data_IF_289521816700
#
_entry.id   IF_289521816700
#
_cell.length_a   1.000
_cell.length_b   1.000
_cell.length_c   1.000
_cell.angle_alpha   90.00
_cell.angle_beta   90.00
_cell.angle_gamma   90.00
#
_symmetry.space_group_name_H-M   'P 1'
#
loop_
_entity.id
_entity.type
_entity.pdbx_description
1 polymer ?
#
# COMPACT_ATOMS: atom_id res chain seq x y z
N UNK A 1 -2.56 26.70 31.81
CA UNK A 1 -3.27 27.15 30.93
C UNK A 1 -2.49 27.27 30.00
N UNK A 2 -1.67 27.91 29.63
CA UNK A 2 -0.80 27.75 27.90
C UNK A 2 -0.29 26.58 27.89
N UNK A 3 0.35 25.29 29.26
CA UNK A 3 0.64 24.27 28.67
C UNK A 3 -0.40 22.71 27.92
N UNK A 4 -2.08 23.68 28.42
CA UNK A 4 -2.94 22.50 27.88
C UNK A 4 -3.09 22.75 26.15
N UNK A 5 -2.84 23.95 26.04
CA UNK A 5 -2.88 24.44 24.99
C UNK A 5 -1.68 23.56 23.79
N UNK A 6 -0.13 23.99 24.41
CA UNK A 6 0.52 23.62 23.74
C UNK A 6 0.12 22.29 23.80
N UNK A 7 -0.13 21.50 24.69
CA UNK A 7 -0.28 19.83 24.01
C UNK A 7 -1.51 19.28 23.22
N UNK A 8 -2.37 20.17 23.15
CA UNK A 8 -3.11 20.28 22.10
C UNK A 8 -2.63 19.96 21.15
N UNK A 9 -1.97 21.01 20.30
CA UNK A 9 -1.31 21.63 19.69
C UNK A 9 -0.10 20.58 18.95
N UNK A 10 0.74 19.91 19.85
CA UNK A 10 1.16 18.73 19.26
C UNK A 10 0.55 17.70 18.89
N UNK A 11 -0.63 17.13 19.70
CA UNK A 11 -1.18 16.21 19.23
C UNK A 11 -2.28 16.39 17.57
N UNK A 12 -2.55 17.68 17.74
CA UNK A 12 -2.95 17.63 16.33
C UNK A 12 -2.27 17.42 15.31
N UNK A 13 -0.56 17.92 14.91
CA UNK A 13 0.11 17.96 14.50
C UNK A 13 1.03 16.18 13.96
N UNK A 14 0.42 15.36 15.33
CA UNK A 14 0.96 14.12 15.08
C UNK A 14 0.08 13.48 14.48
N UNK A 15 -1.46 13.95 13.88
CA UNK A 15 -2.58 13.22 13.84
C UNK A 15 -2.15 13.74 12.03
N UNK A 16 -1.94 15.06 11.50
CA UNK A 16 -1.50 15.47 10.35
C UNK A 16 -0.45 14.29 10.13
N UNK A 17 0.62 14.54 10.83
CA UNK A 17 2.00 13.71 10.31
C UNK A 17 1.72 12.08 9.68
N UNK A 18 0.87 11.66 10.20
CA UNK A 18 0.36 10.36 10.34
C UNK A 18 -0.70 10.12 9.10
N UNK A 19 -1.40 10.69 8.73
CA UNK A 19 -2.47 10.85 7.88
C UNK A 19 -1.94 11.33 6.46
N UNK A 20 -0.42 12.06 6.28
CA UNK A 20 0.26 12.46 5.62
C UNK A 20 1.01 11.38 4.66
N UNK A 21 1.05 10.47 5.23
CA UNK A 21 1.71 9.42 5.05
C UNK A 21 1.00 7.68 4.75
N UNK A 22 -0.12 7.98 4.78
CA UNK A 22 -1.31 7.01 4.55
C UNK A 22 -1.35 7.21 3.08
N UNK A 23 -0.41 6.14 1.82
CA UNK A 23 -0.30 6.56 0.47
C UNK A 23 -0.19 5.40 0.45
N UNK A 24 0.84 5.24 -0.32
CA UNK A 24 1.58 4.28 -1.54
C UNK A 24 1.71 3.31 -0.91
N UNK A 25 1.84 1.84 -1.60
CA UNK A 25 2.36 0.64 -1.25
C UNK A 25 2.34 0.25 -2.75
N UNK A 26 4.25 -0.14 -2.37
CA UNK A 26 5.06 -0.59 -3.30
C UNK A 26 4.58 -2.62 -3.86
N UNK A 27 3.73 -3.07 -4.49
CA UNK A 27 3.53 -4.44 -5.00
C UNK A 27 4.26 -5.24 -5.20
N UNK A 28 5.74 -4.63 -5.77
CA UNK A 28 6.95 -5.40 -5.54
C UNK A 28 7.40 -6.14 -4.46
N UNK A 29 7.13 -5.37 -3.43
CA UNK A 29 8.36 -5.23 -2.54
C UNK A 29 7.42 -5.46 -1.19
N UNK A 30 6.48 -4.87 -0.98
CA UNK A 30 5.43 -5.43 0.06
C UNK A 30 5.12 -6.97 0.53
N UNK A 31 5.17 -7.48 1.66
CA UNK A 31 4.57 -8.42 1.90
C UNK A 31 2.94 -8.48 2.28
N UNK A 32 2.50 -9.84 2.34
CA UNK A 32 1.25 -10.19 2.12
C UNK A 32 0.34 -8.96 3.40
N UNK A 33 1.03 -9.18 4.43
CA UNK A 33 0.15 -8.70 5.02
C UNK A 33 -0.02 -6.50 5.36
N UNK A 34 1.38 -6.78 4.98
CA UNK A 34 1.51 -4.34 4.25
C UNK A 34 -0.22 -4.92 3.25
N UNK A 35 0.15 -5.50 2.23
CA UNK A 35 -0.65 -5.48 1.16
C UNK A 35 -1.81 -5.83 1.39
N UNK A 36 -2.24 -6.72 2.33
CA UNK A 36 -3.62 -6.91 2.80
C UNK A 36 -4.47 -5.34 3.82
N UNK A 37 -3.49 -4.64 4.94
CA UNK A 37 -4.02 -4.07 5.46
C UNK A 37 -3.52 -2.29 4.42
N UNK A 38 -3.17 -2.07 3.58
CA UNK A 38 -2.78 -0.80 3.08
C UNK A 38 -3.72 -0.89 1.65
N UNK A 39 -3.90 -1.71 0.68
CA UNK A 39 -5.12 -2.21 -0.02
C UNK A 39 -6.10 -2.36 0.04
N UNK A 40 -7.39 -1.57 -0.40
CA UNK A 40 -8.89 -1.91 -0.36
C UNK A 40 -9.28 -2.77 -1.01
N UNK A 41 -9.75 -3.84 -0.41
CA UNK A 41 -10.58 -4.57 -1.17
C UNK A 41 -9.40 -6.16 -1.69
N UNK A 42 -8.61 -6.08 -1.09
CA UNK A 42 -7.55 -6.87 -1.28
C UNK A 42 -7.60 -8.10 -0.09
N UNK A 43 -7.33 -7.95 1.35
CA UNK A 43 -7.83 -9.09 2.30
C UNK A 43 -6.39 -9.93 2.18
N UNK A 44 -6.67 -10.93 3.25
CA UNK A 44 -5.00 -11.65 3.00
C UNK A 44 -5.15 -12.62 2.20
N UNK A 45 -6.38 -13.38 1.54
CA UNK A 45 -6.31 -14.23 0.69
C UNK A 45 -5.42 -13.37 -0.87
N UNK A 46 -6.04 -12.70 -1.56
CA UNK A 46 -5.69 -11.46 -2.42
C UNK A 46 -4.24 -11.08 -2.23
N UNK A 47 -3.91 -10.74 -1.17
CA UNK A 47 -2.53 -10.59 -0.80
C UNK A 47 -1.18 -11.55 -0.84
N UNK A 48 -1.66 -12.39 -0.17
CA UNK A 48 -0.76 -13.69 -0.71
C UNK A 48 -0.47 -14.10 -2.35
N UNK A 49 -1.95 -14.26 -3.25
CA UNK A 49 -1.66 -14.98 -4.38
C UNK A 49 -0.80 -12.90 -4.99
N UNK A 50 -0.73 -11.97 -4.83
CA UNK A 50 0.52 -10.90 -5.40
C UNK A 50 1.79 -11.51 -5.18
N UNK A 51 1.70 -11.70 -3.65
CA UNK A 51 3.19 -12.20 -3.34
C UNK A 51 3.49 -13.65 -4.41
N UNK A 52 2.59 -14.81 -4.39
CA UNK A 52 3.30 -15.83 -5.35
C UNK A 52 3.49 -15.36 -6.59
N UNK A 53 2.31 -14.50 -6.98
CA UNK A 53 2.32 -13.99 -8.61
C UNK A 53 3.72 -13.05 -8.75
N UNK A 54 4.07 -12.50 -8.03
CA UNK A 54 5.37 -11.76 -8.43
C UNK A 54 6.77 -12.48 -7.78
N UNK A 55 6.49 -13.98 -7.51
CA UNK A 55 7.96 -14.57 -7.39
C UNK A 55 7.80 -16.01 -8.13
N UNK A 56 6.28 -16.20 -8.89
CA UNK A 56 6.70 -17.03 -9.53
C UNK A 56 6.46 -16.91 -10.93
N UNK A 57 5.72 -16.19 -11.00
CA UNK A 57 5.70 -15.06 -12.70
C UNK A 57 6.75 -14.12 -12.94
N UNK A 58 6.96 -13.18 -12.27
CA UNK A 58 7.65 -12.21 -12.41
C UNK A 58 6.78 -10.75 -11.20
N UNK A 59 8.12 -9.96 -11.82
CA UNK A 59 7.04 -8.67 -10.81
C UNK A 59 6.77 -8.02 -11.85
N UNK A 60 5.89 -6.78 -10.88
CA UNK A 60 4.84 -6.43 -11.71
C UNK A 60 5.71 -4.81 -12.33
N UNK A 61 5.43 -4.73 -13.74
CA UNK A 61 6.04 -3.36 -14.63
C UNK A 61 4.73 -2.73 -14.14
N UNK A 62 3.70 -2.41 -14.49
CA UNK A 62 2.36 -1.87 -14.01
C UNK A 62 1.50 -2.23 -13.49
N UNK A 63 0.77 -0.92 -12.55
CA UNK A 63 -0.23 -1.64 -11.81
C UNK A 63 -1.80 -2.54 -11.82
N UNK A 64 -1.98 -1.83 -13.04
CA UNK A 64 -2.64 -2.85 -14.54
C UNK A 64 -2.71 -4.70 -14.10
N UNK A 65 -0.82 -4.77 -14.15
CA UNK A 65 -0.90 -6.20 -13.95
C UNK A 65 -1.45 -6.38 -12.74
N UNK A 66 -1.98 -6.37 -11.84
CA UNK A 66 -2.56 -6.85 -10.62
C UNK A 66 -4.01 -7.42 -10.96
N UNK A 67 -4.39 -7.57 -12.26
CA UNK A 67 -5.66 -7.84 -12.71
C UNK A 67 -4.91 -9.38 -13.16
N UNK A 68 -3.77 -10.09 -13.41
CA UNK A 68 -3.73 -10.80 -14.04
C UNK A 68 -3.53 -12.05 -12.60
N UNK A 69 -3.78 -11.12 -11.35
CA UNK A 69 -3.76 -11.85 -10.05
C UNK A 69 -5.15 -12.48 -10.17
N UNK A 70 -4.89 -13.59 -9.97
CA UNK A 70 -6.95 -14.30 -9.45
C UNK A 70 -7.22 -13.60 -8.40
N UNK A 71 -8.76 -13.22 -8.64
CA UNK A 71 -9.57 -12.38 -7.75
C UNK A 71 -9.06 -11.14 -7.58
N UNK A 72 -8.85 -10.78 -8.61
CA UNK A 72 -8.49 -9.58 -8.95
C UNK A 72 -9.03 -8.60 -10.01
N UNK A 73 -9.85 -7.59 -9.65
CA UNK A 73 -10.38 -6.69 -11.39
C UNK A 73 -10.29 -5.32 -10.65
N UNK A 74 -10.91 -5.26 -12.00
CA UNK A 74 -10.59 -3.43 -12.44
C UNK A 74 -11.79 -2.39 -10.95
N UNK A 75 -12.30 -3.19 -10.20
CA UNK A 75 -13.18 -2.40 -8.87
C UNK A 75 -11.53 -2.34 -8.14
N UNK A 76 -11.01 -2.96 -7.62
CA UNK A 76 -9.71 -2.99 -7.19
C UNK A 76 -9.03 -2.18 -7.53
N UNK A 77 -8.38 -2.08 -8.78
CA UNK A 77 -7.58 -1.15 -9.31
C UNK A 77 -8.01 0.44 -9.37
N UNK A 78 -9.15 0.41 -9.54
CA UNK A 78 -10.27 2.13 -9.09
C UNK A 78 -9.92 2.31 -7.64
N UNK A 79 -10.37 1.30 -6.60
CA UNK A 79 -10.29 1.05 -5.14
C UNK A 79 -8.76 2.28 -4.86
N UNK A 80 -7.80 1.69 -5.59
CA UNK A 80 -7.07 1.99 -4.54
C UNK A 80 -6.02 2.92 -5.94
N UNK A 81 -6.51 3.61 -6.71
CA UNK A 81 -5.91 4.04 -7.78
C UNK A 81 -4.89 5.45 -7.10
N UNK A 82 -3.85 5.72 -7.67
CA UNK A 82 -2.29 6.37 -7.43
C UNK A 82 -1.68 5.59 -5.82
N UNK A 83 -2.21 4.96 -5.30
CA UNK A 83 -1.51 4.39 -4.31
C UNK A 83 -0.79 2.90 -4.72
N UNK A 84 -0.66 2.44 -5.71
CA UNK A 84 0.06 1.73 -6.03
C UNK A 84 1.14 1.96 -6.80
N UNK A 85 2.18 1.63 -6.60
CA UNK A 85 3.35 1.65 -6.79
C UNK A 85 4.12 0.21 -7.41
N UNK A 86 5.40 0.44 -8.29
CA UNK A 86 5.66 -0.76 -8.72
C UNK A 86 6.84 -0.48 -8.95
N UNK A 87 7.27 0.23 -8.62
CA UNK A 87 9.17 0.72 -8.47
C UNK A 87 9.93 -0.80 -8.25
N UNK A 88 11.28 -0.90 -8.56
CA UNK A 88 11.80 -1.88 -8.22
C UNK A 88 12.66 -1.51 -7.17
N UNK A 89 12.81 -2.74 -6.45
CA UNK A 89 13.69 -3.09 -5.33
C UNK A 89 14.95 -1.76 -5.28
N UNK A 90 15.18 -0.57 -4.11
CA UNK A 90 15.96 -0.21 -4.30
C UNK A 90 17.24 -0.68 -4.53
N UNK A 91 17.84 -0.70 -5.44
CA UNK A 91 18.66 -1.52 -5.54
C UNK A 91 20.10 -1.09 -4.48
N UNK A 92 20.06 -0.11 -4.42
CA UNK A 92 20.82 0.14 -3.80
C UNK A 92 21.56 -0.14 -3.04
N UNK A 93 21.05 0.03 -2.60
CA UNK A 93 21.17 -0.28 -2.50
C UNK A 93 21.68 -0.79 -1.61
#
# INVERSE_FOLDING_TARGET
MFRLITRTAIIFAMLAAGYAYAGTVNINTADADTLAAELDGIGLSRAQAIVDYRETVGRFETPEQLMDVSGIGPRILEWNEGRIVVTPEPAGN
#
